data_IF_022676383556
#
_entry.id   IF_022676383556
#
_cell.length_a   1.000
_cell.length_b   1.000
_cell.length_c   1.000
_cell.angle_alpha   90.00
_cell.angle_beta   90.00
_cell.angle_gamma   90.00
#
_symmetry.space_group_name_H-M   'P 1'
#
loop_
_entity.id
_entity.type
_entity.pdbx_description
1 polymer ?
#
# COMPACT_ATOMS: atom_id res chain seq x y z
N UNK A 1 4.71 -8.37 -0.43
CA UNK A 1 4.71 -7.08 -0.08
C UNK A 1 5.45 -6.71 -1.80
N UNK A 2 4.47 -5.85 -2.49
CA UNK A 2 5.03 -4.98 -3.24
C UNK A 2 5.04 -3.11 -2.70
N UNK A 3 6.13 -2.96 -2.90
CA UNK A 3 6.32 -1.49 -2.57
C UNK A 3 5.29 -0.39 -3.86
N UNK A 4 4.85 0.62 -2.95
CA UNK A 4 4.15 1.83 -4.05
C UNK A 4 5.08 2.86 -4.13
N UNK A 5 4.93 2.69 -5.75
CA UNK A 5 5.35 4.33 -6.19
C UNK A 5 4.89 5.35 -5.28
N UNK A 6 5.69 5.48 -4.42
CA UNK A 6 5.86 6.77 -3.84
C UNK A 6 7.10 7.65 -3.66
N UNK A 7 7.28 8.48 -2.98
CA UNK A 7 8.10 9.16 -2.32
C UNK A 7 8.27 8.92 -1.29
N UNK A 8 8.90 8.76 -0.34
CA UNK A 8 9.71 8.19 0.77
C UNK A 8 8.60 9.41 2.01
N UNK A 9 7.54 8.92 2.45
CA UNK A 9 7.08 9.83 3.37
C UNK A 9 7.19 10.60 4.62
N UNK A 10 6.99 11.84 5.19
CA UNK A 10 6.97 12.49 5.67
C UNK A 10 5.84 13.24 6.29
N UNK A 11 5.45 13.56 7.19
CA UNK A 11 4.24 14.39 7.65
C UNK A 11 4.28 15.70 7.15
N UNK A 12 5.38 16.52 7.03
CA UNK A 12 5.65 17.59 6.86
C UNK A 12 5.64 17.92 5.36
N UNK A 13 6.25 17.05 4.49
CA UNK A 13 6.15 16.82 3.27
C UNK A 13 4.66 16.37 2.63
N UNK A 14 4.26 15.29 3.13
CA UNK A 14 2.68 15.38 2.94
C UNK A 14 1.51 16.30 2.86
N UNK A 15 2.10 17.22 3.87
CA UNK A 15 1.33 18.68 4.18
C UNK A 15 1.71 19.57 2.87
N UNK A 16 3.05 19.40 2.85
CA UNK A 16 3.42 20.45 1.94
C UNK A 16 3.18 20.09 0.37
N UNK A 17 2.80 18.43 0.31
CA UNK A 17 1.69 18.04 -0.88
C UNK A 17 0.68 18.92 -0.90
N UNK A 18 -0.05 18.12 0.11
CA UNK A 18 -1.68 18.70 0.17
C UNK A 18 -2.28 20.25 -0.05
N UNK A 19 -1.05 21.14 0.99
CA UNK A 19 -1.40 22.83 0.41
C UNK A 19 -1.09 23.09 -1.07
N UNK A 20 -0.09 22.20 -2.00
CA UNK A 20 0.60 22.58 -3.51
C UNK A 20 -0.87 21.78 -4.03
N UNK A 21 -1.50 20.50 -3.68
CA UNK A 21 -2.47 19.82 -4.54
C UNK A 21 -3.83 20.96 -4.70
N UNK A 22 -4.33 21.15 -3.03
CA UNK A 22 -5.58 21.85 -2.62
C UNK A 22 -5.27 23.41 -3.39
N UNK A 23 -4.39 23.49 -3.59
CA UNK A 23 -4.45 25.40 -4.20
C UNK A 23 -4.46 24.97 -5.96
N UNK A 24 -4.03 24.33 -6.18
CA UNK A 24 -3.79 23.73 -8.08
C UNK A 24 -5.45 23.23 -8.29
N UNK A 25 -6.03 22.49 -7.50
CA UNK A 25 -7.67 22.08 -7.87
C UNK A 25 -8.42 22.59 -7.58
N UNK A 26 -8.33 23.49 -6.30
CA UNK A 26 -9.11 24.42 -5.79
C UNK A 26 -8.76 25.60 -6.78
N UNK A 27 -7.77 26.21 -7.36
CA UNK A 27 -7.69 27.35 -8.55
C UNK A 27 -8.70 26.54 -10.22
N UNK A 28 -8.47 25.28 -10.71
CA UNK A 28 -9.40 25.13 -11.35
C UNK A 28 -10.77 24.64 -11.30
N UNK A 29 -11.33 24.66 -9.91
CA UNK A 29 -12.48 24.46 -9.81
C UNK A 29 -13.56 26.02 -9.63
N UNK A 30 -13.02 27.06 -9.25
CA UNK A 30 -12.92 28.36 -9.29
C UNK A 30 -13.19 28.78 -10.47
N UNK A 31 -12.10 28.53 -11.70
CA UNK A 31 -11.93 28.71 -13.14
C UNK A 31 -13.72 28.14 -13.73
N UNK A 32 -13.76 26.94 -13.55
CA UNK A 32 -15.02 26.03 -13.84
C UNK A 32 -16.44 27.05 -13.25
N UNK A 33 -16.53 27.02 -11.99
CA UNK A 33 -17.33 27.76 -11.55
C UNK A 33 -17.55 29.22 -11.41
N UNK A 34 -16.86 29.42 -12.56
CA UNK A 34 -16.69 31.26 -12.58
C UNK A 34 -16.13 32.21 -11.14
N UNK A 35 -15.90 31.19 -9.99
CA UNK A 35 -15.56 31.62 -8.57
C UNK A 35 -14.29 33.08 -8.55
N UNK A 36 -14.86 33.92 -8.10
CA UNK A 36 -13.29 35.00 -7.95
C UNK A 36 -13.08 35.36 -6.71
N UNK A 37 -13.88 35.17 -5.38
CA UNK A 37 -14.09 36.02 -4.29
C UNK A 37 -13.52 34.57 -3.53
N UNK A 38 -13.84 33.42 -3.45
CA UNK A 38 -13.72 32.33 -3.23
C UNK A 38 -12.25 31.41 -3.48
N UNK A 39 -11.44 31.63 -3.15
CA UNK A 39 -10.22 30.57 -3.38
C UNK A 39 -9.76 30.16 -2.59
N UNK A 40 -8.49 29.22 -2.66
CA UNK A 40 -7.73 28.29 -1.88
C UNK A 40 -6.20 29.02 -2.08
N UNK A 41 -5.67 29.39 -1.28
CA UNK A 41 -4.55 30.38 -1.43
C UNK A 41 -3.90 29.55 -1.34
N UNK A 42 -2.49 29.85 -2.43
CA UNK A 42 -1.39 28.84 -2.41
C UNK A 42 -0.08 29.81 -1.53
N UNK A 43 -0.09 27.96 -0.75
CA UNK A 43 1.22 28.49 0.64
C UNK A 43 2.36 27.67 0.32
N UNK A 44 2.60 27.70 -1.14
CA UNK A 44 3.37 26.52 -1.27
C UNK A 44 4.74 27.12 -1.10
N UNK A 45 5.26 28.26 -1.02
CA UNK A 45 6.44 29.47 -0.82
C UNK A 45 6.53 29.17 0.78
N UNK A 46 5.72 29.47 1.77
CA UNK A 46 5.56 29.46 3.14
C UNK A 46 6.00 28.08 3.02
N UNK A 47 5.08 27.11 3.09
CA UNK A 47 5.51 25.64 3.05
C UNK A 47 6.38 25.49 2.95
N UNK A 48 7.37 26.04 2.02
CA UNK A 48 9.03 25.71 1.25
C UNK A 48 9.96 25.98 2.29
N UNK A 49 9.55 27.49 3.08
CA UNK A 49 10.33 27.95 3.72
C UNK A 49 10.31 26.95 5.34
N UNK A 50 9.11 26.27 5.72
CA UNK A 50 9.36 25.56 7.12
C UNK A 50 9.64 24.14 7.10
N UNK A 51 9.82 23.53 5.59
CA UNK A 51 10.19 22.11 5.07
C UNK A 51 11.49 22.46 4.87
N UNK A 52 12.14 23.50 4.38
CA UNK A 52 13.59 23.82 4.42
C UNK A 52 14.43 24.24 5.90
N UNK A 53 13.38 24.94 6.79
CA UNK A 53 14.08 24.88 8.44
C UNK A 53 13.52 23.65 9.11
N UNK A 54 13.00 22.53 8.43
CA UNK A 54 13.09 21.19 9.01
C UNK A 54 14.49 20.45 8.64
N UNK A 55 15.50 20.84 7.33
CA UNK A 55 16.02 20.09 7.07
C UNK A 55 17.17 20.31 7.41
N UNK A 56 17.18 22.09 7.99
CA UNK A 56 17.96 22.52 8.19
C UNK A 56 18.33 21.98 9.60
N UNK A 57 17.51 22.10 10.38
CA UNK A 57 17.35 21.70 12.18
C UNK A 57 17.85 20.05 12.22
N UNK A 58 16.91 19.17 11.67
CA UNK A 58 17.89 17.45 11.69
C UNK A 58 19.36 17.62 11.36
N UNK A 59 19.75 18.46 10.66
CA UNK A 59 21.18 18.23 10.19
C UNK A 59 21.91 18.31 11.45
N UNK A 60 21.23 19.40 12.37
CA UNK A 60 22.43 19.93 13.22
C UNK A 60 22.71 19.02 14.67
N UNK A 61 22.05 17.80 14.67
CA UNK A 61 22.11 16.60 15.30
C UNK A 61 22.12 17.07 17.04
N UNK A 62 21.77 18.18 17.91
CA UNK A 62 21.39 18.03 18.62
C UNK A 62 19.73 17.66 19.12
N UNK A 63 20.06 17.52 21.02
CA UNK A 63 18.33 17.09 21.52
C UNK A 63 17.44 18.51 21.20
N UNK A 64 17.91 19.61 21.35
CA UNK A 64 16.98 20.81 20.47
C UNK A 64 16.64 20.59 19.85
N UNK A 65 17.05 20.06 18.43
CA UNK A 65 16.59 19.91 17.15
C UNK A 65 15.57 19.08 16.93
N UNK A 66 15.09 18.22 18.02
CA UNK A 66 13.97 17.82 17.91
C UNK A 66 12.84 18.28 18.22
N UNK A 67 12.77 19.17 19.08
CA UNK A 67 11.43 20.10 19.92
C UNK A 67 11.56 20.84 18.58
N UNK A 68 12.74 22.03 18.11
CA UNK A 68 12.13 22.50 17.08
C UNK A 68 11.67 22.07 15.77
N UNK A 69 11.91 20.67 15.25
CA UNK A 69 11.78 20.01 14.38
C UNK A 69 9.96 19.35 14.52
N UNK A 70 9.77 19.31 15.52
CA UNK A 70 7.93 18.83 16.14
C UNK A 70 7.27 20.14 16.03
N UNK A 71 7.81 21.68 16.47
CA UNK A 71 7.26 22.54 15.96
C UNK A 71 6.99 23.28 14.98
N UNK A 72 7.78 22.92 14.08
CA UNK A 72 7.86 23.87 12.25
C UNK A 72 6.83 22.51 12.26
N UNK A 73 6.64 21.06 12.29
CA UNK A 73 6.17 20.55 11.57
C UNK A 73 4.62 20.54 12.26
N UNK A 74 4.43 20.50 13.06
CA UNK A 74 2.68 21.73 13.37
C UNK A 74 2.56 22.54 12.86
N UNK A 75 3.29 23.75 12.65
CA UNK A 75 3.28 25.25 11.73
C UNK A 75 2.78 23.93 10.27
N UNK A 76 3.78 23.56 9.34
CA UNK A 76 2.90 22.83 8.33
C UNK A 76 1.66 22.22 8.72
N UNK A 77 1.38 21.05 9.51
CA UNK A 77 -0.16 21.32 9.53
C UNK A 77 -1.24 22.31 9.50
N UNK A 78 -0.93 23.30 10.64
CA UNK A 78 -1.68 24.28 10.51
C UNK A 78 -2.02 25.15 9.40
N UNK A 79 -0.69 25.16 8.12
CA UNK A 79 -0.94 25.64 6.71
C UNK A 79 -1.96 24.63 6.66
N UNK A 80 -1.41 23.87 6.33
CA UNK A 80 -2.79 22.29 5.68
C UNK A 80 -4.29 23.20 6.11
N UNK A 81 -4.02 22.99 7.29
CA UNK A 81 -5.61 23.19 7.67
C UNK A 81 -6.44 24.95 7.63
N UNK A 82 -5.51 25.51 7.34
CA UNK A 82 -6.25 26.87 6.63
C UNK A 82 -6.60 26.71 5.15
N UNK A 83 -6.01 25.54 4.64
CA UNK A 83 -5.87 25.25 3.27
C UNK A 83 -6.94 24.37 3.15
N UNK A 84 -7.36 23.13 4.03
CA UNK A 84 -8.58 22.52 3.81
C UNK A 84 -9.44 23.26 3.92
N UNK A 85 -9.61 24.52 5.34
CA UNK A 85 -10.52 25.33 5.64
C UNK A 85 -11.35 26.06 4.16
N UNK A 86 -10.52 26.89 3.51
CA UNK A 86 -10.35 27.65 2.19
C UNK A 86 -11.00 26.37 1.05
N UNK A 87 -10.79 25.28 1.20
CA UNK A 87 -11.08 24.15 0.34
C UNK A 87 -12.59 23.89 0.29
N UNK A 88 -12.96 23.43 1.23
CA UNK A 88 -14.11 23.29 1.26
C UNK A 88 -15.42 24.03 1.31
N UNK A 89 -14.82 25.61 2.01
CA UNK A 89 -15.60 26.63 1.56
C UNK A 89 -15.94 26.97 -0.48
N UNK A 90 -14.99 26.88 -0.43
CA UNK A 90 -14.71 26.56 -2.32
C UNK A 90 -15.83 25.62 -2.41
N UNK A 91 -15.40 24.34 -2.22
CA UNK A 91 -16.59 23.26 -2.56
C UNK A 91 -17.90 23.41 -2.38
N UNK A 92 -18.24 23.98 -1.22
CA UNK A 92 -19.79 24.04 -0.60
C UNK A 92 -20.41 25.20 -1.93
N UNK A 93 -19.79 26.78 -2.20
CA UNK A 93 -19.55 27.69 -3.15
C UNK A 93 -20.10 27.00 -4.74
N UNK A 94 -19.17 25.84 -5.16
CA UNK A 94 -19.45 25.42 -6.34
C UNK A 94 -20.17 24.31 -6.52
N UNK A 95 -20.63 23.69 -5.82
CA UNK A 95 -21.56 22.55 -5.00
C UNK A 95 -23.53 23.76 -5.97
N UNK A 96 -23.34 24.97 -4.68
CA UNK A 96 -24.51 25.90 -4.84
C UNK A 96 -24.40 26.17 -6.77
N UNK A 97 -23.64 26.67 -6.98
CA UNK A 97 -23.31 27.33 -8.40
C UNK A 97 -23.49 25.56 -9.58
N UNK A 98 -23.48 24.56 -9.43
CA UNK A 98 -23.71 23.47 -9.84
C UNK A 98 -24.68 23.62 -10.23
N UNK A 99 -25.61 24.21 -11.66
CA UNK A 99 -26.91 24.62 -12.22
C UNK A 99 -26.87 24.55 -13.74
N UNK A 100 -27.62 23.96 -14.64
CA UNK A 100 -27.28 24.03 -16.21
C UNK A 100 -26.30 23.39 -16.74
N UNK A 101 -25.96 23.58 -18.04
CA UNK A 101 -25.11 22.85 -18.88
C UNK A 101 -24.03 22.79 -17.69
N UNK A 102 -23.01 21.40 -18.10
CA UNK A 102 -22.02 21.15 -17.21
C UNK A 102 -21.99 20.82 -16.14
N UNK A 103 -22.97 21.21 -14.85
CA UNK A 103 -23.44 21.13 -13.82
C UNK A 103 -23.05 19.51 -12.95
N UNK A 104 -23.14 18.56 -13.73
CA UNK A 104 -21.99 17.12 -13.13
C UNK A 104 -20.56 17.65 -13.13
N UNK A 105 -19.77 18.48 -14.70
CA UNK A 105 -18.25 18.37 -14.64
C UNK A 105 -18.37 19.26 -13.54
N UNK A 106 -19.12 20.23 -12.89
CA UNK A 106 -19.16 21.10 -11.77
C UNK A 106 -18.72 20.29 -10.22
N UNK A 107 -20.19 19.56 -10.53
CA UNK A 107 -20.02 18.47 -9.28
C UNK A 107 -18.81 17.43 -8.98
N UNK A 108 -18.57 17.19 -10.31
CA UNK A 108 -16.77 15.89 -9.76
C UNK A 108 -15.99 16.53 -9.72
N UNK A 109 -16.02 18.01 -10.22
CA UNK A 109 -14.29 18.54 -9.53
C UNK A 109 -14.84 19.42 -8.37
N UNK A 110 -15.99 19.48 -7.57
CA UNK A 110 -16.13 19.81 -6.30
C UNK A 110 -16.05 18.38 -5.42
N UNK A 111 -16.58 17.22 -5.71
CA UNK A 111 -16.34 16.45 -5.57
C UNK A 111 -14.78 15.79 -5.02
N UNK A 112 -14.47 15.89 -6.47
CA UNK A 112 -12.39 15.74 -6.11
C UNK A 112 -11.97 16.49 -5.71
N UNK A 113 -12.53 17.84 -5.00
CA UNK A 113 -11.39 18.96 -4.46
C UNK A 113 -12.15 18.74 -3.14
N UNK A 114 -13.03 18.02 -2.86
CA UNK A 114 -13.59 17.10 -1.62
C UNK A 114 -12.85 15.99 -0.83
N UNK A 115 -13.08 15.17 -1.81
CA UNK A 115 -11.75 14.25 -1.05
C UNK A 115 -10.76 14.48 -0.80
N UNK A 116 -10.16 15.34 -1.82
CA UNK A 116 -8.63 15.85 -1.29
C UNK A 116 -8.63 16.56 -0.28
N UNK A 117 -9.35 17.19 0.35
CA UNK A 117 -9.42 18.07 1.80
C UNK A 117 -9.98 17.32 2.78
N UNK A 118 -10.34 15.83 2.50
CA UNK A 118 -10.73 14.74 3.23
C UNK A 118 -9.21 13.94 3.41
N UNK A 119 -8.47 13.66 2.40
CA UNK A 119 -7.46 13.13 2.49
C UNK A 119 -6.29 14.06 3.65
N UNK A 120 -6.51 15.51 3.40
CA UNK A 120 -5.20 16.87 3.81
C UNK A 120 -6.07 16.58 5.29
N UNK A 121 -7.37 16.32 5.48
CA UNK A 121 -7.34 16.45 6.82
C UNK A 121 -7.40 15.27 7.38
N UNK A 122 -7.25 14.22 7.27
CA UNK A 122 -6.66 12.75 7.74
C UNK A 122 -4.99 12.95 8.10
N UNK A 123 -4.06 13.65 7.19
CA UNK A 123 -2.88 14.33 7.56
C UNK A 123 -2.51 15.58 7.98
N UNK A 124 -3.80 16.30 8.53
CA UNK A 124 -3.19 17.59 10.02
C UNK A 124 -3.60 16.40 10.67
N UNK A 125 -4.72 15.49 10.86
CA UNK A 125 -4.48 14.61 11.95
C UNK A 125 -3.89 14.28 12.76
N UNK A 126 -2.93 13.10 11.56
CA UNK A 126 -1.66 12.61 11.88
C UNK A 126 -0.80 13.28 12.51
N UNK A 127 -0.68 14.77 11.99
CA UNK A 127 0.63 15.91 12.42
C UNK A 127 0.09 15.55 14.22
N UNK A 128 -1.05 16.47 14.23
CA UNK A 128 -1.57 16.14 16.11
C UNK A 128 -1.17 15.31 16.60
N UNK A 129 -1.82 14.24 16.12
CA UNK A 129 -1.30 12.71 16.45
C UNK A 129 0.33 12.60 16.93
N UNK A 130 1.05 13.17 16.47
CA UNK A 130 2.52 13.27 16.05
C UNK A 130 3.12 13.71 17.11
N UNK A 131 2.61 15.40 17.18
CA UNK A 131 3.34 16.41 17.58
C UNK A 131 2.22 15.85 19.92
N UNK A 132 1.44 14.98 19.40
CA UNK A 132 0.63 14.46 21.34
C UNK A 132 1.37 13.10 21.62
N UNK A 133 2.79 12.61 20.73
CA UNK A 133 2.89 11.44 21.00
C UNK A 133 2.18 10.07 21.34
N UNK A 134 1.08 10.00 20.02
CA UNK A 134 0.25 9.29 19.96
C UNK A 134 0.16 8.26 18.71
N UNK A 135 -0.54 7.26 18.63
CA UNK A 135 -0.66 6.17 18.18
C UNK A 135 -1.14 6.66 17.12
N UNK A 136 -0.66 6.31 15.53
CA UNK A 136 -1.26 6.63 14.22
C UNK A 136 -1.69 5.26 13.63
N UNK A 137 -3.19 5.15 13.73
CA UNK A 137 -3.50 3.46 13.49
C UNK A 137 -3.45 3.53 11.56
N UNK A 138 -4.48 4.32 11.11
CA UNK A 138 -4.54 4.57 10.12
C UNK A 138 -3.71 5.37 9.39
N UNK A 139 -2.32 4.97 9.08
CA UNK A 139 -1.55 6.40 8.25
C UNK A 139 -1.49 6.11 7.27
N UNK A 140 -2.15 7.48 6.52
CA UNK A 140 -1.68 8.02 5.16
C UNK A 140 -0.52 8.33 5.19
N UNK A 141 0.66 7.37 3.62
CA UNK A 141 1.62 7.70 3.50
C UNK A 141 1.57 8.09 1.92
N UNK A 142 0.58 8.40 1.58
CA UNK A 142 0.97 9.72 -0.24
C UNK A 142 -0.88 10.10 -0.53
N UNK A 143 -0.98 11.25 -0.79
CA UNK A 143 -2.42 11.72 -0.77
C UNK A 143 -2.73 11.27 -2.51
N UNK A 144 -1.32 10.50 -3.39
CA UNK A 144 -2.04 10.36 -4.61
C UNK A 144 -1.97 8.65 -4.48
N UNK A 145 -1.44 8.15 -3.14
CA UNK A 145 -2.03 6.66 -2.87
C UNK A 145 -2.40 6.67 -1.86
N UNK A 146 -3.38 6.63 -1.83
CA UNK A 146 -4.17 6.51 0.02
C UNK A 146 -4.25 5.59 0.70
N UNK A 147 -4.15 4.62 -0.17
CA UNK A 147 -4.20 2.59 -0.09
C UNK A 147 -2.80 2.05 0.48
N UNK A 148 -1.53 2.62 0.00
CA UNK A 148 -0.96 2.67 0.30
C UNK A 148 -0.13 2.71 1.92
N UNK A 149 0.23 1.30 2.63
CA UNK A 149 0.61 1.10 4.24
C UNK A 149 1.78 1.18 4.39
N UNK A 150 2.41 1.62 5.58
CA UNK A 150 3.92 1.40 6.40
C UNK A 150 3.40 -0.48 6.54
N UNK A 151 4.39 -0.76 6.00
CA UNK A 151 4.75 -1.98 6.86
C UNK A 151 6.46 -2.19 7.00
N UNK A 152 5.49 -2.85 8.54
CA UNK A 152 7.11 -3.36 8.97
C UNK A 152 7.81 -4.28 8.66
N UNK A 153 9.16 -4.29 8.21
CA UNK A 153 9.96 -5.66 7.87
C UNK A 153 11.39 -5.94 9.06
N UNK A 154 11.25 -7.19 8.98
CA UNK A 154 12.12 -7.60 10.51
C UNK A 154 14.01 -7.20 9.74
N UNK A 155 14.05 -6.40 8.48
CA UNK A 155 15.28 -5.92 8.08
C UNK A 155 15.95 -4.65 9.03
N UNK A 156 17.12 -4.89 9.44
CA UNK A 156 17.79 -4.13 9.79
C UNK A 156 18.25 -2.01 9.36
N UNK A 157 18.48 -2.62 8.32
CA UNK A 157 18.62 -1.22 7.18
C UNK A 157 17.37 -0.88 6.82
N UNK A 158 16.22 -1.44 6.84
CA UNK A 158 14.94 -0.69 6.19
C UNK A 158 13.66 -1.01 7.34
N UNK A 159 13.57 -0.20 8.23
CA UNK A 159 12.88 -1.58 9.28
C UNK A 159 11.32 -0.34 8.72
N UNK A 160 10.86 -0.13 8.06
CA UNK A 160 10.01 0.48 7.20
C UNK A 160 9.68 0.75 5.82
N UNK A 161 9.07 -0.33 5.14
CA UNK A 161 9.08 -0.02 3.51
C UNK A 161 6.93 0.37 3.55
N UNK A 162 6.89 0.89 2.12
CA UNK A 162 5.39 1.45 2.34
C UNK A 162 5.00 0.88 0.90
N UNK A 163 3.72 0.19 0.95
CA UNK A 163 3.20 -0.28 -0.35
C UNK A 163 1.86 -1.70 0.33
N UNK A 164 1.98 -2.92 -0.42
CA UNK A 164 1.05 -3.26 -0.31
C UNK A 164 1.09 -4.78 0.27
N UNK A 165 0.54 -5.49 1.68
CA UNK A 165 0.73 -6.75 1.08
C UNK A 165 -0.35 -7.40 0.16
N UNK A 166 0.32 -8.57 -0.21
CA UNK A 166 -0.31 -9.63 -1.24
C UNK A 166 0.60 -10.86 -0.59
N UNK A 167 -0.52 -12.29 -0.92
CA UNK A 167 0.10 -12.72 -0.73
C UNK A 167 0.16 -13.86 -1.95
N UNK A 168 1.39 -14.32 -2.51
CA UNK A 168 1.38 -15.15 -3.85
C UNK A 168 1.50 -16.77 -3.15
N UNK A 169 0.83 -17.66 -4.01
CA UNK A 169 0.95 -18.44 -3.76
C UNK A 169 1.33 -19.68 -5.06
N UNK A 170 2.02 -20.68 -5.52
CA UNK A 170 2.38 -21.34 -6.16
C UNK A 170 2.02 -22.59 -6.31
N UNK A 171 1.26 -23.12 -7.27
CA UNK A 171 1.00 -24.32 -7.71
C UNK A 171 1.93 -25.16 -8.62
N UNK A 172 2.84 -26.50 -7.94
CA UNK A 172 3.27 -27.33 -8.72
C UNK A 172 2.76 -28.86 -9.07
N UNK A 173 2.90 -29.73 -9.41
CA UNK A 173 2.40 -30.82 -9.91
C UNK A 173 3.72 -31.69 -9.60
N UNK A 174 5.10 -31.62 -9.39
CA UNK A 174 6.38 -31.79 -7.89
C UNK A 174 7.10 -30.75 -7.71
N UNK A 175 7.75 -31.45 -6.61
CA UNK A 175 8.99 -30.70 -6.23
C UNK A 175 10.57 -31.15 -6.87
N UNK A 176 10.64 -31.67 -8.27
CA UNK A 176 11.61 -31.79 -8.68
C UNK A 176 12.68 -30.51 -8.82
N UNK A 177 14.35 -30.27 -8.77
CA UNK A 177 14.99 -29.39 -8.51
C UNK A 177 14.72 -28.68 -9.74
N UNK A 178 14.84 -27.35 -9.82
CA UNK A 178 14.57 -26.85 -11.55
C UNK A 178 13.14 -26.56 -11.68
N UNK A 179 12.18 -27.28 -10.81
CA UNK A 179 10.61 -27.38 -10.97
C UNK A 179 9.84 -25.52 -11.44
N UNK A 180 9.95 -24.99 -12.06
CA UNK A 180 8.95 -23.48 -12.13
C UNK A 180 7.48 -24.07 -11.70
N UNK A 181 6.81 -23.77 -10.98
CA UNK A 181 5.11 -23.50 -10.53
C UNK A 181 4.35 -22.48 -11.02
N UNK A 182 2.94 -22.69 -11.15
CA UNK A 182 2.21 -21.64 -11.85
C UNK A 182 2.00 -20.74 -10.48
N UNK A 183 1.84 -19.37 -10.77
CA UNK A 183 1.19 -18.27 -9.49
C UNK A 183 0.06 -18.32 -9.45
N UNK A 184 -0.78 -18.70 -8.85
CA UNK A 184 -1.99 -18.05 -8.65
C UNK A 184 -2.63 -17.05 -8.50
N UNK A 185 -3.65 -16.01 -8.74
CA UNK A 185 -4.33 -15.06 -8.13
C UNK A 185 -4.00 -15.23 -7.16
N UNK A 186 -3.82 -13.50 -7.19
CA UNK A 186 -2.60 -13.51 -5.37
C UNK A 186 -4.00 -13.21 -4.66
N UNK A 187 -4.19 -13.41 -3.27
CA UNK A 187 -4.83 -12.83 -2.35
C UNK A 187 -4.56 -11.74 -1.68
N UNK A 188 -5.45 -10.77 -2.06
CA UNK A 188 -4.83 -8.91 -1.65
C UNK A 188 -6.21 -8.49 -0.37
N UNK A 189 -5.70 -7.59 0.56
CA UNK A 189 -6.47 -7.05 1.07
C UNK A 189 -5.55 -5.56 1.49
N UNK A 190 -6.70 -4.37 1.50
CA UNK A 190 -6.32 -3.05 2.33
C UNK A 190 -5.99 -3.19 3.39
N UNK A 191 -4.35 -2.62 3.89
CA UNK A 191 -4.32 -2.61 5.24
C UNK A 191 -2.66 -3.32 5.34
N UNK A 192 -2.63 -3.74 6.32
CA UNK A 192 -0.91 -4.69 6.97
C UNK A 192 -1.63 -6.30 7.41
N UNK A 193 -2.35 -6.79 6.19
CA UNK A 193 -3.42 -8.06 6.93
C UNK A 193 -2.26 -9.21 7.49
N UNK A 194 -2.24 -9.83 8.54
CA UNK A 194 -1.40 -11.29 8.66
C UNK A 194 -1.71 -11.96 7.72
N UNK A 195 -0.50 -12.89 7.13
CA UNK A 195 -0.51 -14.16 6.05
C UNK A 195 -1.45 -15.06 6.34
N UNK A 196 -1.90 -15.30 7.22
CA UNK A 196 -3.25 -16.19 7.89
C UNK A 196 -4.94 -15.64 7.90
N UNK A 197 -4.67 -14.20 7.34
CA UNK A 197 -6.03 -13.34 6.89
C UNK A 197 -5.92 -13.18 5.88
N UNK A 198 -4.93 -13.70 4.49
CA UNK A 198 -5.13 -14.00 3.10
C UNK A 198 -5.57 -15.19 2.63
N UNK A 199 -5.07 -16.16 3.74
CA UNK A 199 -5.08 -17.40 3.00
C UNK A 199 -6.06 -17.63 2.77
N UNK A 200 -7.49 -17.44 3.35
CA UNK A 200 -8.62 -17.91 2.78
C UNK A 200 -9.26 -17.36 1.33
N UNK A 201 -8.64 -16.19 0.80
CA UNK A 201 -8.18 -15.80 -0.56
C UNK A 201 -8.23 -16.95 -1.38
N UNK A 202 -6.97 -17.33 -0.70
CA UNK A 202 -5.95 -18.25 -2.09
C UNK A 202 -6.81 -19.46 -1.61
N UNK A 203 -7.35 -19.72 -0.57
CA UNK A 203 -8.53 -21.37 -0.84
C UNK A 203 -9.64 -21.08 -1.70
N UNK A 204 -10.01 -20.39 -1.32
CA UNK A 204 -11.14 -19.39 -2.47
C UNK A 204 -11.03 -19.76 -4.07
N UNK A 205 -9.95 -19.28 -3.92
CA UNK A 205 -9.24 -19.64 -5.61
C UNK A 205 -8.46 -21.27 -6.41
N UNK A 206 -7.99 -21.53 -5.13
CA UNK A 206 -7.98 -23.39 -5.92
C UNK A 206 -9.11 -23.76 -5.69
N UNK A 207 -10.14 -23.87 -4.76
CA UNK A 207 -11.84 -24.33 -5.10
C UNK A 207 -12.23 -24.06 -6.77
N UNK A 208 -12.11 -22.58 -6.57
CA UNK A 208 -12.96 -22.05 -8.21
C UNK A 208 -12.11 -22.53 -9.44
N UNK A 209 -10.80 -23.29 -9.25
CA UNK A 209 -10.20 -23.51 -10.26
C UNK A 209 -10.14 -25.07 -10.24
N UNK A 210 -10.76 -25.73 -9.01
CA UNK A 210 -11.05 -26.96 -8.72
C UNK A 210 -9.29 -28.01 -8.69
N UNK A 211 -8.86 -27.22 -8.15
CA UNK A 211 -7.65 -27.80 -7.28
C UNK A 211 -7.27 -28.19 -6.34
N UNK A 212 -6.82 -29.12 -5.90
CA UNK A 212 -6.70 -29.65 -4.90
C UNK A 212 -5.59 -30.46 -4.49
N UNK A 213 -4.52 -29.76 -3.87
CA UNK A 213 -3.35 -30.32 -3.70
C UNK A 213 -2.71 -31.43 -2.48
N UNK A 214 -2.22 -32.19 -2.46
CA UNK A 214 -2.15 -32.97 -1.59
C UNK A 214 -1.34 -32.55 -0.86
N UNK A 215 -0.36 -31.99 -0.82
CA UNK A 215 0.60 -31.42 -0.19
C UNK A 215 0.46 -29.62 -0.23
N UNK A 216 0.67 -29.01 1.06
CA UNK A 216 0.55 -27.31 1.03
C UNK A 216 1.84 -27.10 2.26
N UNK A 217 3.06 -26.33 1.53
CA UNK A 217 3.68 -26.00 2.26
C UNK A 217 3.68 -24.26 2.41
N UNK A 218 3.63 -23.52 3.75
CA UNK A 218 3.66 -22.32 4.03
C UNK A 218 5.00 -21.81 5.04
N UNK A 219 5.18 -20.65 4.97
CA UNK A 219 6.16 -19.87 5.62
C UNK A 219 6.28 -19.92 7.42
N UNK A 220 6.52 -19.86 8.20
CA UNK A 220 6.90 -19.70 9.69
C UNK A 220 5.86 -18.94 10.01
N UNK A 221 5.41 -17.55 9.17
CA UNK A 221 4.52 -16.75 9.76
C UNK A 221 2.89 -17.19 10.01
N UNK A 222 2.43 -18.28 9.49
CA UNK A 222 1.35 -19.08 9.57
C UNK A 222 1.05 -19.89 10.68
N UNK A 223 -0.15 -19.48 11.41
CA UNK A 223 -0.61 -20.23 12.58
C UNK A 223 -0.67 -21.71 12.34
N UNK A 224 -0.23 -22.49 13.05
CA UNK A 224 -1.25 -24.05 12.50
C UNK A 224 -2.98 -23.87 12.73
N UNK A 225 -2.94 -23.64 13.82
CA UNK A 225 -4.72 -23.55 13.97
C UNK A 225 -5.51 -22.84 12.54
N UNK A 226 -5.37 -21.40 12.58
CA UNK A 226 -6.03 -20.83 11.77
C UNK A 226 -5.87 -20.98 10.26
N UNK A 227 -4.15 -21.78 10.15
CA UNK A 227 -4.02 -22.36 8.57
C UNK A 227 -4.34 -23.74 8.39
N UNK A 228 -4.84 -24.38 9.62
CA UNK A 228 -5.52 -25.71 8.75
C UNK A 228 -6.92 -25.71 9.09
N UNK A 229 -7.50 -24.99 9.39
CA UNK A 229 -8.95 -24.61 9.50
C UNK A 229 -9.11 -23.71 8.14
N UNK A 230 -8.38 -23.18 7.63
CA UNK A 230 -8.50 -22.39 5.92
C UNK A 230 -8.50 -23.44 5.10
N UNK A 231 -7.36 -24.42 5.23
CA UNK A 231 -7.17 -25.35 4.27
C UNK A 231 -8.44 -26.61 4.48
N UNK A 232 -8.89 -26.84 5.78
CA UNK A 232 -9.44 -27.95 5.81
C UNK A 232 -10.46 -28.36 4.45
N UNK A 233 -11.27 -27.54 3.59
CA UNK A 233 -12.28 -27.80 2.12
C UNK A 233 -11.53 -28.19 1.41
N UNK A 234 -9.42 -28.20 1.46
CA UNK A 234 -9.21 -28.83 0.06
C UNK A 234 -8.97 -30.27 0.24
N UNK A 235 -8.60 -30.47 1.72
CA UNK A 235 -8.45 -32.04 1.47
C UNK A 235 -6.83 -32.06 1.68
N UNK A 236 -5.75 -31.44 1.77
CA UNK A 236 -4.28 -31.81 1.79
C UNK A 236 -3.96 -32.80 2.87
N UNK A 237 -3.78 -33.97 2.52
CA UNK A 237 -2.77 -34.62 2.60
C UNK A 237 -1.85 -34.27 3.60
N UNK A 238 -1.23 -33.07 3.25
CA UNK A 238 -0.04 -32.60 4.24
C UNK A 238 0.10 -31.17 4.03
N UNK A 239 -0.35 -30.75 5.83
CA UNK A 239 0.09 -29.34 5.55
C UNK A 239 1.48 -29.20 6.71
N UNK A 240 2.77 -28.52 6.00
CA UNK A 240 3.89 -28.12 6.36
C UNK A 240 3.47 -26.78 6.24
N UNK A 241 4.28 -25.87 7.92
CA UNK A 241 4.20 -24.77 8.31
C UNK A 241 5.58 -24.84 9.25
N UNK A 242 6.56 -24.28 8.68
CA UNK A 242 8.01 -24.37 9.07
C UNK A 242 8.04 -24.02 10.32
N UNK A 243 8.72 -24.15 11.44
CA UNK A 243 8.91 -24.20 12.46
C UNK A 243 7.58 -24.64 13.60
N UNK A 244 6.67 -25.11 12.97
CA UNK A 244 5.28 -24.68 13.79
C UNK A 244 4.96 -26.31 13.82
N UNK A 245 4.61 -26.84 12.60
CA UNK A 245 4.12 -28.20 11.89
C UNK A 245 4.42 -28.78 10.81
N UNK A 246 5.49 -29.90 11.26
CA UNK A 246 6.18 -30.65 10.64
C UNK A 246 5.51 -32.00 10.01
N UNK A 247 5.66 -32.75 9.29
CA UNK A 247 5.74 -34.09 8.76
C UNK A 247 6.47 -35.17 9.67
N UNK A 248 6.08 -36.50 9.66
CA UNK A 248 6.73 -37.01 10.88
C UNK A 248 7.69 -37.63 9.45
N UNK A 249 6.90 -37.57 8.53
CA UNK A 249 8.08 -38.25 7.68
C UNK A 249 9.19 -37.33 7.28
N UNK A 250 10.65 -37.65 7.87
CA UNK A 250 11.89 -37.09 7.87
C UNK A 250 12.40 -36.81 6.11
N UNK A 251 11.97 -37.43 5.48
CA UNK A 251 11.85 -37.79 3.87
C UNK A 251 11.30 -36.19 3.11
N UNK A 252 9.52 -36.41 3.84
CA UNK A 252 8.88 -35.13 3.32
C UNK A 252 9.32 -33.98 3.80
N UNK A 253 9.69 -34.14 5.27
CA UNK A 253 9.97 -32.52 6.15
C UNK A 253 10.82 -32.02 5.03
N UNK A 254 12.05 -32.43 4.42
CA UNK A 254 13.23 -32.16 4.09
C UNK A 254 12.93 -31.80 3.19
N UNK A 255 12.19 -32.14 1.92
CA UNK A 255 11.58 -32.64 0.98
C UNK A 255 10.47 -30.74 0.66
N UNK A 256 10.16 -30.64 1.25
CA UNK A 256 9.17 -29.82 1.30
C UNK A 256 9.43 -28.17 2.18
N UNK A 257 10.59 -28.35 3.42
CA UNK A 257 11.60 -27.36 3.75
C UNK A 257 12.38 -27.04 2.34
N UNK A 258 12.62 -27.49 1.47
CA UNK A 258 13.60 -27.10 0.71
C UNK A 258 12.65 -26.35 -0.39
N UNK A 259 11.81 -27.44 -0.44
CA UNK A 259 10.82 -26.67 -1.54
C UNK A 259 10.11 -24.83 -1.59
N UNK A 260 10.07 -25.24 -0.15
CA UNK A 260 9.41 -23.70 0.82
C UNK A 260 11.13 -22.84 0.34
N UNK A 261 12.13 -23.34 1.04
CA UNK A 261 13.21 -22.21 0.47
C UNK A 261 13.15 -21.73 -0.48
N UNK A 262 13.20 -22.61 -1.89
CA UNK A 262 13.00 -22.39 -2.96
C UNK A 262 12.32 -21.40 -3.91
N UNK A 263 11.15 -21.33 -3.06
CA UNK A 263 10.08 -20.69 -2.94
C UNK A 263 10.12 -19.10 -3.16
N UNK A 264 11.09 -18.51 -2.11
CA UNK A 264 11.41 -17.41 -1.88
C UNK A 264 12.28 -16.91 -2.79
N UNK A 265 13.38 -17.64 -3.87
CA UNK A 265 14.39 -17.61 -4.69
C UNK A 265 13.45 -16.96 -5.93
N UNK A 266 11.88 -17.96 -6.42
CA UNK A 266 11.09 -17.72 -7.13
C UNK A 266 10.18 -16.34 -6.68
N UNK A 267 10.14 -16.05 -5.67
CA UNK A 267 9.06 -14.68 -5.39
C UNK A 267 10.30 -13.59 -6.02
N UNK A 268 11.80 -13.97 -5.73
CA UNK A 268 13.00 -12.58 -5.84
C UNK A 268 13.06 -12.51 -7.58
N UNK A 269 12.69 -13.51 -7.96
CA UNK A 269 12.68 -13.75 -9.40
C UNK A 269 11.45 -13.31 -9.90
N UNK A 270 10.04 -13.16 -9.46
CA UNK A 270 9.14 -12.46 -9.71
C UNK A 270 9.70 -10.94 -9.88
N UNK A 271 9.85 -11.08 -8.79
CA UNK A 271 9.92 -9.61 -8.68
C UNK A 271 11.28 -8.55 -9.31
N UNK A 272 12.33 -9.65 -9.60
CA UNK A 272 13.14 -8.60 -10.42
C UNK A 272 12.97 -8.61 -12.06
N UNK A 273 12.34 -9.71 -12.33
CA UNK A 273 12.26 -10.20 -13.85
C UNK A 273 10.88 -9.42 -14.72
N UNK A 274 10.26 -9.82 -13.63
CA UNK A 274 8.31 -9.46 -13.67
C UNK A 274 8.06 -7.85 -13.19
N UNK A 275 8.60 -7.38 -12.39
CA UNK A 275 8.53 -5.78 -12.23
C UNK A 275 7.49 -6.36 -10.63
N UNK A 276 6.80 -7.28 -9.94
CA UNK A 276 6.34 -7.67 -8.77
C UNK A 276 7.22 -6.61 -7.82
N UNK A 277 8.09 -6.15 -7.20
CA UNK A 277 9.17 -5.56 -6.20
C UNK A 277 8.18 -3.75 -6.17
N UNK A 278 7.52 -3.28 -7.26
CA UNK A 278 6.79 -1.95 -6.87
C UNK A 278 6.07 -1.52 -8.04
N UNK A 279 5.00 -1.50 -7.47
CA UNK A 279 3.92 -0.85 -8.22
C UNK A 279 3.54 0.48 -8.96
N UNK A 280 3.55 0.64 -10.25
CA UNK A 280 3.33 2.26 -10.83
C UNK A 280 2.12 2.46 -11.25
N UNK A 281 0.98 1.73 -10.52
CA UNK A 281 -0.31 1.90 -10.87
C UNK A 281 -0.58 2.54 -9.15
N UNK A 282 -1.57 3.04 -9.12
CA UNK A 282 -1.65 3.85 -7.44
C UNK A 282 -3.50 3.02 -7.46
N UNK A 283 -3.86 3.28 -5.99
CA UNK A 283 -4.63 2.83 -5.11
C UNK A 283 -4.58 1.08 -4.92
N UNK A 284 -5.38 0.78 -4.81
CA UNK A 284 -5.09 -0.97 -4.02
C UNK A 284 -5.79 -1.68 -5.62
N UNK A 285 -6.75 -1.12 -6.25
CA UNK A 285 -7.27 -1.96 -7.59
C UNK A 285 -6.01 -1.59 -8.65
N UNK A 286 -5.46 -0.60 -8.59
CA UNK A 286 -4.15 -0.33 -9.41
C UNK A 286 -3.11 -1.55 -9.03
N UNK A 287 -2.18 -2.22 -7.33
CA UNK A 287 -1.60 -2.48 -7.28
C UNK A 287 -2.39 -3.98 -7.62
N UNK A 288 -3.68 -4.86 -7.26
CA UNK A 288 -4.23 -5.92 -7.81
C UNK A 288 -4.18 -6.03 -9.28
N UNK A 289 -3.74 -5.18 -10.45
CA UNK A 289 -4.00 -5.41 -11.53
C UNK A 289 -2.75 -5.21 -12.18
N UNK A 290 -1.67 -4.74 -11.39
CA UNK A 290 -0.15 -5.03 -11.54
C UNK A 290 0.62 -6.20 -11.11
N UNK A 291 0.26 -6.61 -9.86
CA UNK A 291 0.03 -7.86 -9.15
C UNK A 291 -0.24 -8.95 -10.30
N UNK A 292 -1.59 -8.88 -10.67
CA UNK A 292 -2.05 -10.07 -11.96
C UNK A 292 -1.48 -9.64 -13.12
N UNK A 293 -0.36 -8.88 -13.59
CA UNK A 293 -0.24 -9.27 -14.88
C UNK A 293 1.12 -9.52 -14.72
N UNK A 294 2.05 -9.10 -13.94
CA UNK A 294 3.04 -9.84 -13.25
C UNK A 294 3.33 -11.49 -13.30
N UNK A 295 2.35 -11.79 -12.82
CA UNK A 295 1.77 -13.18 -12.11
C UNK A 295 1.64 -14.09 -13.40
N UNK A 296 0.56 -13.10 -14.29
CA UNK A 296 0.41 -14.06 -15.43
C UNK A 296 1.14 -13.63 -16.24
N UNK A 297 2.22 -13.14 -17.02
CA UNK A 297 3.42 -12.66 -17.59
C UNK A 297 4.58 -14.17 -17.19
N UNK A 298 4.82 -14.06 -15.52
CA UNK A 298 4.99 -15.40 -15.26
C UNK A 298 5.27 -16.65 -15.52
N UNK A 299 3.72 -16.74 -15.32
CA UNK A 299 3.44 -18.08 -15.82
C UNK A 299 3.04 -18.64 -17.24
N UNK A 300 2.97 -17.17 -18.15
CA UNK A 300 3.09 -17.90 -19.81
C UNK A 300 4.95 -18.29 -20.39
N UNK A 301 5.89 -17.01 -19.27
CA UNK A 301 6.66 -17.77 -19.89
C UNK A 301 7.00 -19.16 -19.12
N UNK A 302 6.44 -19.84 -17.84
CA UNK A 302 6.70 -21.17 -17.89
C UNK A 302 6.10 -22.22 -17.90
N UNK A 303 4.91 -21.77 -18.60
CA UNK A 303 4.19 -22.56 -19.29
C UNK A 303 5.22 -23.02 -20.71
N UNK A 304 6.02 -21.69 -21.60
CA UNK A 304 6.75 -21.72 -22.68
C UNK A 304 7.75 -22.84 -22.12
N UNK A 305 8.59 -23.02 -21.21
CA UNK A 305 9.31 -23.45 -20.67
C UNK A 305 9.15 -25.26 -20.61
N UNK A 306 7.65 -25.19 -19.97
CA UNK A 306 7.62 -26.74 -19.93
C UNK A 306 6.53 -27.40 -21.19
N UNK A 307 6.45 -26.75 -21.91
CA UNK A 307 6.00 -27.23 -23.66
C UNK A 307 7.25 -27.64 -24.64
N UNK A 308 8.43 -26.99 -24.24
CA UNK A 308 9.47 -27.73 -25.04
C UNK A 308 9.92 -28.71 -24.03
#
# INVERSE_FOLDING_TARGET
MIEADIKHPTDAGLAGHGVRALAREGRKLAKLVGEKRSRVRDRSRLMGRKLRGIARTIRRRSGEAKVEVLNLTRETGELLERSIKEARRLVDVATSKARGRGARAKLTAASKLQELADRCEKVARQIHQRVAKEKIGDRIVSLADPDARPIRKGKIGKPTEFGYVSQLAEVTEHTKPGARGLILPASHQIGNPSENTLLPGTVAELTRLGIKPREVAVDGGFQPTPTNQALARLGAKTVFIAGHQEPTSRRIKRRLARYRTGAEGRVSHLKRRYGLDRSRLKDHEGEQIWTGWASLAYNADTLSVRTR
#
